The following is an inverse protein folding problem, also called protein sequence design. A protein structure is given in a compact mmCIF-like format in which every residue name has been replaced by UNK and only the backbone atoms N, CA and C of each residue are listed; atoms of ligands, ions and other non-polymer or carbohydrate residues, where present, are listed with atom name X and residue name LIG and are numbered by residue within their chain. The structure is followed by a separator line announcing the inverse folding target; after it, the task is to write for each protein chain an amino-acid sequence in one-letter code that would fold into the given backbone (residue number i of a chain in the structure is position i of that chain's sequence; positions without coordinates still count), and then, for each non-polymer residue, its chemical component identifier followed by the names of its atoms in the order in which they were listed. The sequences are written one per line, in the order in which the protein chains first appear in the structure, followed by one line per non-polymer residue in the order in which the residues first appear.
data_IF_623197228175
#
_entry.id   IF_623197228175
#
_cell.length_a   1.000
_cell.length_b   1.000
_cell.length_c   1.000
_cell.angle_alpha   90.00
_cell.angle_beta   90.00
_cell.angle_gamma   90.00
#
_symmetry.space_group_name_H-M   'P 1'
#
loop_
_entity.id
_entity.type
_entity.pdbx_description
1 polymer ?
#
# COMPACT_ATOMS: atom_id res chain seq x y z
N UNK A 1 14.31 -5.47 7.50
CA UNK A 1 13.12 -5.28 8.81
C UNK A 1 12.84 -4.06 8.30
N UNK A 2 11.31 -4.19 8.19
CA UNK A 2 10.62 -2.74 7.85
C UNK A 2 11.15 -1.57 8.76
N UNK A 3 11.27 -0.33 8.19
CA UNK A 3 11.54 0.77 8.84
C UNK A 3 10.62 1.55 9.73
N UNK A 4 10.56 2.54 11.07
CA UNK A 4 10.16 2.99 11.44
C UNK A 4 9.21 3.75 11.10
N UNK A 5 9.42 4.41 9.79
CA UNK A 5 9.01 5.31 8.72
C UNK A 5 7.25 5.19 8.72
N UNK A 6 6.68 6.26 8.49
CA UNK A 6 5.17 6.27 7.98
C UNK A 6 5.03 5.60 7.11
N UNK A 7 3.71 4.90 6.56
CA UNK A 7 3.71 4.31 5.55
C UNK A 7 2.55 4.48 4.91
N UNK A 8 2.53 4.87 3.48
CA UNK A 8 1.43 5.23 2.97
C UNK A 8 0.81 4.64 1.52
N UNK A 9 -0.30 3.80 2.21
CA UNK A 9 -1.11 2.51 1.15
C UNK A 9 -1.41 3.58 0.13
N UNK A 10 -1.59 2.94 -1.11
CA UNK A 10 -1.91 2.47 -2.04
C UNK A 10 -3.47 2.03 -2.03
N UNK A 11 -4.56 1.97 -2.94
CA UNK A 11 -5.57 1.19 -2.49
C UNK A 11 -5.69 -0.13 -2.96
N UNK A 12 -4.83 -0.56 -3.97
CA UNK A 12 -4.12 -2.43 -4.36
C UNK A 12 -3.79 -2.78 -3.24
N UNK A 13 -2.82 -2.12 -2.59
CA UNK A 13 -2.12 -2.89 -1.75
C UNK A 13 -2.86 -2.82 -0.38
N UNK A 14 -3.90 -1.77 0.25
CA UNK A 14 -4.24 -1.78 1.38
C UNK A 14 -5.94 -2.87 1.17
N UNK A 15 -6.44 -2.67 -0.11
CA UNK A 15 -7.45 -3.36 -0.62
C UNK A 15 -7.11 -5.44 -0.32
N UNK A 16 -6.44 -5.62 -0.99
CA UNK A 16 -5.21 -6.68 -0.72
C UNK A 16 -5.61 -7.58 0.79
N UNK A 17 -5.37 -6.90 1.58
CA UNK A 17 -5.35 -7.00 3.10
C UNK A 17 -7.07 -7.06 3.56
N UNK A 18 -7.50 -6.19 3.36
CA UNK A 18 -9.77 -5.77 3.30
C UNK A 18 -10.19 -7.05 2.90
N UNK A 19 -9.99 -7.43 1.60
CA UNK A 19 -10.68 -8.37 1.21
C UNK A 19 -10.60 -9.41 1.84
N UNK A 20 -9.20 -10.23 2.09
CA UNK A 20 -9.48 -11.27 2.39
C UNK A 20 -9.33 -11.19 4.67
N UNK A 21 -9.57 -10.38 4.72
CA UNK A 21 -9.87 -9.75 6.29
C UNK A 21 -8.49 -10.61 7.27
N UNK A 22 -7.27 -9.81 6.38
CA UNK A 22 -6.02 -9.75 7.09
C UNK A 22 -5.58 -8.54 7.52
N UNK A 23 -6.69 -7.81 7.38
CA UNK A 23 -6.11 -5.93 8.11
C UNK A 23 -4.79 -6.22 9.01
N UNK A 24 -5.35 -7.36 10.27
CA UNK A 24 -4.88 -7.33 11.29
C UNK A 24 -3.04 -7.62 11.22
N UNK A 25 -3.04 -8.36 9.69
CA UNK A 25 -0.99 -8.14 9.63
C UNK A 25 -0.50 -6.82 9.25
N UNK A 26 -1.11 -5.93 9.15
CA UNK A 26 -1.14 -4.56 8.56
C UNK A 26 -0.67 -3.38 9.58
N UNK A 27 -1.84 -4.13 10.56
CA UNK A 27 -2.16 -3.50 11.81
C UNK A 27 -1.20 -3.55 12.44
N UNK A 28 -0.77 -4.77 12.87
CA UNK A 28 0.61 -5.28 14.02
C UNK A 28 2.00 -4.64 13.37
N UNK A 29 2.28 -4.73 12.06
CA UNK A 29 3.39 -4.54 11.41
C UNK A 29 3.77 -3.15 11.36
N UNK A 30 2.55 -2.52 11.28
CA UNK A 30 3.05 -0.90 10.88
C UNK A 30 1.87 -0.07 12.35
N UNK A 31 1.99 -0.55 13.32
CA UNK A 31 1.82 -0.26 14.59
C UNK A 31 1.67 1.48 14.43
N UNK A 32 0.93 2.37 14.67
CA UNK A 32 1.05 3.63 14.87
C UNK A 32 1.19 4.62 13.53
N UNK A 33 1.81 3.89 12.71
CA UNK A 33 2.64 4.27 10.87
C UNK A 33 1.45 3.84 9.77
N UNK A 34 0.47 3.58 9.90
CA UNK A 34 -0.69 3.50 8.67
C UNK A 34 -1.04 4.72 8.44
N UNK A 35 -0.69 5.65 7.28
CA UNK A 35 -1.93 6.47 6.43
C UNK A 35 -2.35 6.25 5.36
N UNK A 36 -3.33 6.41 5.59
CA UNK A 36 -4.29 6.54 4.00
C UNK A 36 -4.38 7.87 3.48
N UNK A 37 -3.97 8.29 2.32
CA UNK A 37 -3.98 8.91 1.84
C UNK A 37 -5.94 9.20 1.46
N UNK A 38 -6.18 10.41 1.70
CA UNK A 38 -7.82 10.43 1.41
C UNK A 38 -8.66 9.98 -0.05
N UNK A 39 -7.38 10.56 -1.04
CA UNK A 39 -8.00 10.02 -2.75
C UNK A 39 -8.30 8.22 -2.52
N UNK A 40 -8.16 7.53 -1.57
CA UNK A 40 -8.05 6.24 -1.27
C UNK A 40 -8.85 6.19 -0.40
N UNK A 41 -9.44 6.71 0.62
CA UNK A 41 -10.40 6.36 1.10
C UNK A 41 -11.65 6.50 0.22
N UNK A 42 -11.53 7.35 -0.04
CA UNK A 42 -12.72 7.47 -1.42
C UNK A 42 -13.03 7.01 -2.39
N UNK A 43 -11.85 6.02 -2.90
CA UNK A 43 -11.86 4.99 -4.19
C UNK A 43 -12.28 4.08 -3.17
N UNK A 44 -12.09 3.67 -2.04
CA UNK A 44 -12.83 2.31 -1.53
C UNK A 44 -13.55 2.78 -0.75
N UNK A 45 -14.88 3.73 -0.63
CA UNK A 45 -16.26 4.23 -0.16
C UNK A 45 -17.38 3.32 -1.22
N UNK A 46 -16.74 3.18 -2.68
CA UNK A 46 -17.43 2.42 -3.03
C UNK A 46 -17.98 1.07 -2.84
N UNK A 47 -16.69 0.41 -1.93
CA UNK A 47 -17.13 -1.23 -0.93
C UNK A 47 -17.32 -0.80 0.09
N UNK A 48 -18.97 -0.76 0.20
CA UNK A 48 -19.39 -0.28 2.17
C UNK A 48 -18.67 -1.08 2.79
N UNK A 49 -18.06 -2.34 2.64
CA UNK A 49 -18.19 -3.25 3.87
C UNK A 49 -16.27 -2.98 4.11
N UNK A 50 -15.78 -2.74 3.23
CA UNK A 50 -14.19 -2.62 3.12
C UNK A 50 -14.52 -0.68 3.57
N UNK A 51 -15.02 -0.11 3.47
CA UNK A 51 -14.78 1.13 4.27
C UNK A 51 -15.53 1.46 5.64
N UNK A 52 -16.74 0.41 5.88
CA UNK A 52 -16.80 0.53 7.14
C UNK A 52 -15.80 -0.05 7.98
N UNK A 53 -14.94 -0.93 7.88
CA UNK A 53 -13.75 -1.90 8.35
C UNK A 53 -12.99 -0.87 8.53
N UNK A 54 -12.14 0.01 7.46
CA UNK A 54 -11.44 0.83 7.44
C UNK A 54 -11.53 2.19 8.16
N UNK A 55 -12.99 2.49 8.33
CA UNK A 55 -13.56 3.56 9.39
C UNK A 55 -13.21 3.29 10.78
N UNK A 56 -13.29 1.79 11.14
CA UNK A 56 -12.98 1.80 12.51
C UNK A 56 -11.69 1.91 13.12
N UNK A 57 -10.99 1.22 12.20
CA UNK A 57 -9.56 1.45 12.72
C UNK A 57 -8.88 2.83 12.12
N UNK A 58 -10.09 4.20 11.89
CA UNK A 58 -9.33 5.38 11.85
C UNK A 58 -10.01 5.59 13.43
N UNK A 59 -11.54 5.68 13.42
CA UNK A 59 -11.93 6.07 14.79
C UNK A 59 -11.44 5.73 16.07
N UNK A 60 -10.47 4.13 15.41
CA UNK A 60 -9.70 3.86 16.85
C UNK A 60 -8.40 4.89 17.16
N UNK A 61 -7.97 5.24 16.25
CA UNK A 61 -6.30 6.09 16.29
C UNK A 61 -4.97 5.06 15.92
N UNK A 62 -5.84 3.60 15.41
CA UNK A 62 -4.66 2.64 14.58
C UNK A 62 -4.60 3.00 13.15
N UNK A 63 -4.75 4.30 12.31
CA UNK A 63 -4.81 4.10 11.18
C UNK A 63 -5.37 5.85 11.02
N UNK A 64 -4.33 6.79 10.29
CA UNK A 64 -4.18 8.05 9.83
C UNK A 64 -4.80 8.17 8.46
N UNK A 65 -5.72 9.08 8.41
CA UNK A 65 -6.02 9.59 7.01
C UNK A 65 -5.44 10.76 6.62
N UNK A 66 -4.79 11.33 5.75
CA UNK A 66 -4.00 12.47 4.90
C UNK A 66 -4.39 12.93 3.93
N UNK A 67 -5.05 14.00 3.43
CA UNK A 67 -5.50 15.13 2.31
C UNK A 67 -4.13 15.58 1.78
N UNK A 68 -4.53 15.50 0.36
CA UNK A 68 -3.16 16.29 -0.16
C UNK A 68 -4.15 18.00 -0.80
N UNK A 69 -3.92 19.29 -0.47
CA UNK A 69 -4.83 20.13 -0.05
C UNK A 69 -3.60 21.01 -1.29
N UNK A 70 -4.35 22.04 -2.32
CA UNK A 70 -3.63 22.92 -2.85
C UNK A 70 -2.98 23.85 -2.39
N UNK A 71 -1.73 23.55 -2.97
CA UNK A 71 -0.35 24.75 -2.62
C UNK A 71 0.39 24.28 -1.13
N UNK A 72 -0.03 22.77 -0.85
CA UNK A 72 1.39 21.84 -0.39
C UNK A 72 2.43 21.39 -1.39
N UNK A 73 3.40 20.98 -0.57
CA UNK A 73 4.42 20.28 -1.59
C UNK A 73 3.87 18.80 -2.52
N UNK A 74 3.07 18.25 -1.35
CA UNK A 74 2.30 16.71 -1.97
C UNK A 74 1.58 17.09 -2.88
N UNK A 75 0.71 18.07 -3.14
CA UNK A 75 -0.09 18.73 -4.29
C UNK A 75 1.10 18.61 -5.80
N UNK A 76 2.22 19.39 -5.20
CA UNK A 76 2.90 19.80 -7.26
C UNK A 76 3.76 18.54 -7.17
N UNK A 77 3.73 17.25 -6.36
CA UNK A 77 4.10 15.67 -6.94
C UNK A 77 2.76 15.20 -7.28
N UNK A 78 1.39 15.11 -7.09
CA UNK A 78 0.84 14.52 -6.98
C UNK A 78 0.01 15.23 -8.58
N UNK A 79 -0.01 16.11 -9.11
CA UNK A 79 -0.15 16.70 -10.30
C UNK A 79 0.90 16.54 -11.24
N UNK A 80 1.65 16.42 -11.29
CA UNK A 80 2.82 15.82 -11.47
C UNK A 80 2.47 14.05 -12.26
N UNK A 81 2.39 13.38 -10.85
CA UNK A 81 2.03 11.72 -11.45
C UNK A 81 1.14 12.07 -12.24
N UNK A 82 0.10 12.69 -11.89
CA UNK A 82 -1.25 12.05 -12.78
C UNK A 82 -1.58 13.05 -14.15
N UNK A 83 -1.25 14.02 -14.39
CA UNK A 83 -1.40 15.20 -15.03
C UNK A 83 -0.22 15.72 -16.02
N UNK A 84 0.65 15.76 -15.30
CA UNK A 84 2.21 16.47 -16.00
C UNK A 84 3.29 15.38 -15.69
N UNK A 85 3.16 14.01 -16.14
CA UNK A 85 4.49 13.34 -16.13
C UNK A 85 5.65 13.98 -16.71
N UNK A 86 6.74 13.54 -15.77
CA UNK A 86 7.81 14.56 -16.67
C UNK A 86 7.87 13.22 -18.50
N UNK A 87 9.07 13.72 -19.01
CA UNK A 87 9.14 12.66 -20.32
C UNK A 87 9.69 11.74 -20.36
N UNK A 88 8.83 10.62 -21.16
CA UNK A 88 9.20 8.96 -20.41
C UNK A 88 8.50 8.60 -18.98
N UNK A 89 8.09 9.00 -18.44
CA UNK A 89 7.27 8.93 -17.65
C UNK A 89 5.39 8.58 -18.03
N UNK A 90 4.68 7.59 -17.56
CA UNK A 90 3.35 7.85 -17.35
C UNK A 90 3.03 8.12 -16.34
N UNK A 91 1.53 8.91 -16.67
CA UNK A 91 0.51 8.82 -15.55
C UNK A 91 -0.07 7.94 -14.81
N UNK A 92 -0.08 7.77 -13.38
CA UNK A 92 -0.36 6.84 -12.51
C UNK A 92 -1.69 7.11 -11.62
N UNK A 93 -2.75 6.10 -11.22
CA UNK A 93 -3.67 6.23 -11.03
C UNK A 93 -3.45 7.22 -9.54
N UNK A 94 -4.77 7.75 -9.39
CA UNK A 94 -4.85 9.16 -8.03
C UNK A 94 -4.74 8.36 -6.92
N UNK A 95 -4.87 6.79 -6.81
CA UNK A 95 -4.53 6.34 -5.26
C UNK A 95 -3.12 6.28 -5.17
N UNK A 96 -2.11 5.77 -6.16
CA UNK A 96 -0.94 5.88 -5.99
C UNK A 96 0.11 6.79 -5.74
N UNK A 97 -0.92 8.11 -6.72
CA UNK A 97 -0.08 9.16 -6.92
C UNK A 97 0.12 10.05 -5.60
N UNK A 98 -1.22 9.80 -5.38
CA UNK A 98 -1.43 10.42 -3.79
C UNK A 98 -0.54 9.84 -2.19
N UNK A 99 -0.57 8.60 -2.72
CA UNK A 99 0.48 7.53 -1.73
C UNK A 99 1.90 7.74 -1.76
N UNK A 100 2.25 8.07 -3.15
CA UNK A 100 3.37 8.81 -3.57
C UNK A 100 3.63 9.56 -3.19
N UNK A 101 3.24 10.77 -3.61
CA UNK A 101 3.44 12.32 -3.09
C UNK A 101 3.82 12.45 -1.75
N UNK A 102 2.71 11.89 -0.99
CA UNK A 102 3.17 11.94 1.08
C UNK A 102 4.08 11.11 1.18
N UNK A 103 4.59 9.59 0.67
CA UNK A 103 5.43 8.76 0.66
C UNK A 103 6.62 9.81 0.39
N UNK A 104 6.93 10.87 -0.45
CA UNK A 104 8.24 11.58 -0.86
C UNK A 104 8.13 12.65 -0.07
N UNK A 105 7.30 13.49 0.31
CA UNK A 105 7.59 14.39 0.87
C UNK A 105 7.38 14.64 2.87
N UNK A 106 7.10 13.33 2.86
CA UNK A 106 7.15 13.02 4.69
C UNK A 106 8.24 11.94 4.59
N UNK A 107 9.24 11.58 3.84
CA UNK A 107 10.36 10.60 3.90
C UNK A 107 9.82 9.23 4.50
N UNK A 108 9.15 8.91 4.18
CA UNK A 108 8.17 7.83 4.55
C UNK A 108 8.11 6.65 3.25
N UNK A 109 7.74 5.83 3.02
CA UNK A 109 7.51 4.39 2.47
C UNK A 109 6.16 4.54 1.94
N UNK A 110 5.82 4.04 0.55
CA UNK A 110 4.81 3.89 -0.07
C UNK A 110 4.63 2.64 -0.50
N UNK A 111 3.63 1.43 -0.09
CA UNK A 111 2.70 0.24 -0.27
C UNK A 111 1.85 0.36 -1.63
N UNK A 112 2.62 -0.30 -2.68
CA UNK A 112 2.15 -0.53 -3.85
C UNK A 112 2.45 -1.53 -4.27
N UNK A 113 1.67 -2.22 -5.23
CA UNK A 113 1.46 -3.58 -6.09
C UNK A 113 1.75 -3.45 -7.50
N UNK A 114 1.72 -2.11 -7.76
CA UNK A 114 2.05 -1.82 -9.09
C UNK A 114 3.01 -1.07 -9.55
N UNK A 115 4.26 -2.46 -9.14
CA UNK A 115 5.12 -2.43 -9.56
C UNK A 115 5.50 -1.67 -11.06
N UNK A 116 4.89 -1.89 -12.37
CA UNK A 116 4.73 -1.42 -13.45
C UNK A 116 4.69 -0.03 -13.69
N UNK A 117 4.40 0.95 -12.99
CA UNK A 117 3.93 2.53 -13.03
C UNK A 117 4.92 2.97 -11.79
N UNK A 118 4.45 2.45 -10.86
CA UNK A 118 5.17 3.14 -9.78
C UNK A 118 6.48 2.81 -9.60
N UNK A 119 7.45 2.05 -10.09
CA UNK A 119 9.03 1.54 -9.82
C UNK A 119 9.39 2.65 -10.60
N UNK A 120 9.51 3.23 -11.63
CA UNK A 120 10.48 4.50 -12.23
C UNK A 120 10.26 5.66 -11.38
N UNK A 121 8.95 6.23 -10.73
CA UNK A 121 9.00 6.97 -9.70
C UNK A 121 9.63 6.72 -8.34
N UNK A 122 9.61 5.95 -8.04
CA UNK A 122 10.25 5.42 -6.65
C UNK A 122 11.88 5.17 -7.05
N UNK A 123 12.49 4.44 -8.39
CA UNK A 123 13.83 4.94 -8.16
C UNK A 123 14.08 6.17 -8.78
N UNK A 124 13.83 6.88 -9.40
CA UNK A 124 14.40 8.29 -10.04
C UNK A 124 13.76 9.26 -8.01
N UNK A 125 13.13 9.22 -7.22
CA UNK A 125 12.98 10.15 -5.98
C UNK A 125 13.44 9.50 -4.83
N UNK A 126 14.16 8.40 -4.95
CA UNK A 126 14.74 7.78 -3.92
C UNK A 126 13.17 7.36 -2.79
N UNK A 127 12.32 6.80 -2.73
CA UNK A 127 11.25 6.73 -2.09
C UNK A 127 11.25 5.05 -1.84
N UNK A 128 11.19 4.39 -0.53
CA UNK A 128 11.21 3.36 0.12
C UNK A 128 9.77 3.26 -0.53
N UNK A 129 9.82 1.95 -0.71
CA UNK A 129 8.59 1.09 -1.54
C UNK A 129 8.94 -0.26 -1.37
N UNK A 130 7.63 -0.78 -0.44
CA UNK A 130 7.18 -2.21 -0.07
C UNK A 130 5.71 -2.59 -1.33
N UNK A 131 5.24 -4.37 -1.30
CA UNK A 131 4.22 -4.34 -2.01
C UNK A 131 3.88 -5.76 -1.18
N UNK A 132 2.66 -5.73 -1.21
CA UNK A 132 1.40 -6.93 -0.43
C UNK A 132 2.36 -8.74 0.04
N UNK A 133 3.53 -8.93 -1.33
CA UNK A 133 4.29 -9.86 -0.87
C UNK A 133 5.36 -9.48 -0.06
N UNK A 134 5.67 -8.42 0.13
CA UNK A 134 7.21 -8.13 1.10
C UNK A 134 6.53 -8.04 2.40
N UNK A 135 5.44 -7.39 2.74
CA UNK A 135 4.43 -7.38 4.08
C UNK A 135 4.21 -8.35 4.59
N UNK A 136 3.69 -9.79 3.90
CA UNK A 136 3.28 -11.39 4.22
C UNK A 136 5.07 -11.86 4.71
N UNK A 137 6.09 -11.13 3.59
CA UNK A 137 7.04 -12.00 4.24
C UNK A 137 7.61 -10.82 5.56
N UNK A 138 7.30 -10.17 6.37
CA UNK A 138 7.66 -9.89 7.31
C UNK A 138 6.77 -10.24 8.41
N UNK A 139 5.44 -10.42 7.76
CA UNK A 139 4.80 -11.25 8.59
C UNK A 139 4.79 -12.54 8.99
N UNK A 140 5.58 -13.51 8.46
CA UNK A 140 6.35 -14.46 8.31
C UNK A 140 7.70 -14.63 9.08
N UNK A 141 8.37 -13.49 8.98
CA UNK A 141 9.99 -13.34 9.67
C UNK A 141 9.04 -12.53 11.06
N UNK A 142 8.53 -12.18 11.51
CA UNK A 142 7.93 -11.68 12.49
C UNK A 142 6.98 -12.83 13.24
N UNK A 143 7.03 -13.97 13.01
CA UNK A 143 5.96 -15.21 13.41
C UNK A 143 4.53 -14.76 13.41
N UNK A 144 4.43 -13.74 13.30
CA UNK A 144 2.85 -13.48 13.33
C UNK A 144 1.78 -14.07 11.99
N UNK A 145 2.27 -14.59 11.06
CA UNK A 145 1.80 -15.78 10.60
C UNK A 145 2.91 -17.31 9.84
N UNK A 146 2.53 -18.47 9.97
CA UNK A 146 3.35 -19.04 9.20
C UNK A 146 3.00 -19.28 7.79
N UNK A 147 4.11 -20.19 6.95
CA UNK A 147 4.02 -20.65 6.13
C UNK A 147 2.88 -21.30 5.07
N UNK A 148 2.27 -21.89 5.63
CA UNK A 148 1.00 -22.60 5.58
C UNK A 148 0.01 -21.10 5.81
N UNK A 149 0.03 -21.10 6.88
CA UNK A 149 -0.89 -19.46 6.62
C UNK A 149 -0.95 -18.49 6.08
N UNK A 150 0.49 -18.43 5.08
CA UNK A 150 1.00 -17.23 4.57
C UNK A 150 0.67 -18.06 2.68
N UNK A 151 0.46 -19.11 2.65
CA UNK A 151 -0.17 -19.80 1.07
C UNK A 151 -2.12 -19.63 1.15
N UNK A 152 -1.89 -19.57 2.81
CA UNK A 152 -3.41 -19.52 2.72
C UNK A 152 -3.67 -18.36 2.30
N UNK A 153 -3.62 -16.96 2.67
CA UNK A 153 -3.89 -15.78 2.49
C UNK A 153 -3.30 -15.61 1.57
N UNK A 154 -2.20 -15.71 0.51
CA UNK A 154 -2.04 -15.72 -0.74
C UNK A 154 -3.16 -16.59 -2.03
N UNK A 155 -3.50 -17.46 -1.92
CA UNK A 155 -4.86 -18.44 -2.39
C UNK A 155 -5.69 -17.55 -2.39
N UNK A 156 -6.35 -17.09 -1.31
CA UNK A 156 -7.41 -16.13 -1.10
C UNK A 156 -7.20 -14.84 -1.81
N UNK A 157 -6.00 -14.03 -2.10
CA UNK A 157 -6.12 -12.61 -2.58
C UNK A 157 -6.56 -13.13 -4.25
N UNK A 158 -5.25 -13.92 -4.27
CA UNK A 158 -5.50 -14.16 -5.83
C UNK A 158 -6.49 -14.72 -5.97
N UNK A 159 -7.76 -15.52 -5.69
CA UNK A 159 -9.60 -15.63 -5.46
C UNK A 159 -9.98 -14.37 -5.70
N UNK A 160 -9.75 -13.15 -5.00
CA UNK A 160 -10.34 -12.36 -5.17
C UNK A 160 -9.68 -10.76 -5.99
N UNK A 161 -9.05 -11.72 -6.80
CA UNK A 161 -8.52 -11.17 -8.39
C UNK A 161 -7.04 -9.97 -8.00
N UNK A 162 -6.79 -10.02 -6.67
CA UNK A 162 -5.17 -9.63 -6.44
C UNK A 162 -4.64 -9.77 -7.77
N UNK A 163 -3.46 -9.51 -8.01
CA UNK A 163 -2.31 -9.42 -8.74
C UNK A 163 -1.63 -9.86 -8.24
N UNK A 164 -0.68 -10.88 -7.97
CA UNK A 164 0.75 -11.45 -6.92
C UNK A 164 1.91 -11.68 -7.67
N UNK A 165 3.21 -11.88 -7.54
CA UNK A 165 4.54 -11.80 -8.32
C UNK A 165 4.59 -13.78 -8.35
N UNK A 166 3.81 -14.63 -7.72
CA UNK A 166 3.89 -15.72 -7.82
C UNK A 166 2.12 -16.62 -7.77
N UNK A 167 1.87 -18.19 -7.84
CA UNK A 167 1.27 -18.53 -7.88
C UNK A 167 0.81 -19.02 -6.52
N UNK A 168 2.21 -19.24 -5.40
CA UNK A 168 2.08 -19.24 -4.60
C UNK A 168 2.90 -18.88 -3.43
N UNK A 169 2.39 -18.60 -2.20
CA UNK A 169 3.68 -17.18 -1.03
C UNK A 169 5.02 -18.45 -1.01
N UNK A 170 5.03 -19.73 -1.32
CA UNK A 170 6.12 -20.69 -1.15
C UNK A 170 7.21 -20.52 -2.08
N UNK A 171 6.44 -20.75 -3.38
CA UNK A 171 6.80 -20.12 -4.58
C UNK A 171 7.83 -18.68 -4.47
N UNK A 172 7.21 -17.90 -4.21
CA UNK A 172 7.62 -16.04 -3.89
C UNK A 172 9.30 -16.21 -3.08
N UNK A 173 8.62 -17.09 -1.61
CA UNK A 173 9.89 -17.12 -0.79
C UNK A 173 11.07 -18.05 -1.27
N UNK A 174 11.07 -18.81 -2.35
CA UNK A 174 12.20 -19.79 -2.97
C UNK A 174 12.79 -19.13 -3.77
N UNK A 175 11.58 -17.80 -4.71
CA UNK A 175 12.56 -16.77 -5.83
C UNK A 175 12.74 -15.43 -5.32
N UNK A 176 13.10 -15.49 -4.19
CA UNK A 176 13.19 -13.80 -3.55
C UNK A 176 14.91 -14.19 -3.27
#
# INVERSE_FOLDING_TARGET
MISTDLTFFDTDCLSSFLWVREESIILNIFTGRIVIPKVVMDELSSVEHLYANLQSYIRSGRVAVEDITVGDEAYGYYEKFTLHPDKGYRPIGNGEAAALALAKTKNGIVASNNLRDVKKYVESLDIKHITTADILCEALKRGLIDETQGNRIWAKMIAKRRKLPDNTFSEYLRNK
#
